data_IF_761560340255
#
_entry.id   IF_761560340255
#
_cell.length_a   1.000
_cell.length_b   1.000
_cell.length_c   1.000
_cell.angle_alpha   90.00
_cell.angle_beta   90.00
_cell.angle_gamma   90.00
#
_symmetry.space_group_name_H-M   'P 1'
#
loop_
_entity.id
_entity.type
_entity.pdbx_description
1 polymer ?
#
# COMPACT_ATOMS: atom_id res chain seq x y z
N UNK A 1 35.09 19.65 -57.02
CA UNK A 1 35.48 18.99 -56.15
C UNK A 1 34.62 19.30 -54.67
N UNK A 2 33.74 18.36 -54.00
CA UNK A 2 32.70 18.27 -53.27
C UNK A 2 33.09 19.38 -52.04
N UNK A 3 32.51 19.84 -51.36
CA UNK A 3 32.10 19.81 -49.23
C UNK A 3 31.32 20.86 -49.28
N UNK A 4 29.66 20.75 -49.31
CA UNK A 4 29.03 21.67 -49.41
C UNK A 4 27.65 21.14 -48.52
N UNK A 5 28.11 20.14 -47.51
CA UNK A 5 26.76 18.74 -47.21
C UNK A 5 26.81 18.51 -45.63
N UNK A 6 27.22 19.29 -45.24
CA UNK A 6 27.67 18.96 -43.29
C UNK A 6 26.80 20.21 -42.78
N UNK A 7 26.08 21.02 -43.05
CA UNK A 7 26.17 22.26 -41.63
C UNK A 7 24.21 22.61 -41.75
N UNK A 8 23.58 21.62 -42.91
CA UNK A 8 21.83 22.12 -42.31
C UNK A 8 21.58 21.10 -41.77
N UNK A 9 21.90 19.86 -41.39
CA UNK A 9 20.98 19.14 -40.73
C UNK A 9 21.41 19.04 -39.45
N UNK A 10 22.33 19.79 -39.12
CA UNK A 10 22.43 19.86 -37.24
C UNK A 10 21.90 21.07 -36.69
N UNK A 11 21.47 21.88 -37.26
CA UNK A 11 20.37 23.08 -37.02
C UNK A 11 18.86 22.80 -36.81
N UNK A 12 18.26 21.70 -37.17
CA UNK A 12 16.97 21.45 -37.88
C UNK A 12 16.99 20.37 -36.32
N UNK A 13 18.08 19.47 -35.53
CA UNK A 13 17.32 18.68 -34.61
C UNK A 13 18.00 19.39 -33.22
N UNK A 14 18.69 20.93 -33.35
CA UNK A 14 18.64 21.35 -32.26
C UNK A 14 17.56 22.28 -32.16
N UNK A 15 16.54 22.97 -32.69
CA UNK A 15 15.51 23.32 -32.75
C UNK A 15 14.08 22.52 -31.87
N UNK A 16 14.50 21.36 -32.73
CA UNK A 16 13.36 20.47 -31.61
C UNK A 16 13.38 19.79 -30.98
N UNK A 17 14.63 19.75 -30.10
CA UNK A 17 15.12 20.05 -28.72
C UNK A 17 15.06 20.86 -27.68
N UNK A 18 15.11 21.94 -28.53
CA UNK A 18 14.39 23.48 -27.48
C UNK A 18 13.07 23.49 -27.45
N UNK A 19 12.33 23.03 -28.78
CA UNK A 19 10.74 23.07 -28.18
C UNK A 19 10.56 22.20 -27.76
N UNK A 20 11.04 20.72 -27.14
CA UNK A 20 10.45 19.65 -26.47
C UNK A 20 10.39 20.36 -24.91
N UNK A 21 11.74 20.57 -24.68
CA UNK A 21 12.05 21.16 -23.35
C UNK A 21 11.36 22.59 -22.85
N UNK A 22 10.49 23.24 -24.18
CA UNK A 22 9.99 24.68 -23.58
C UNK A 22 8.74 24.17 -23.57
N UNK A 23 7.92 22.94 -24.36
CA UNK A 23 6.80 22.51 -23.74
C UNK A 23 6.23 21.86 -22.60
N UNK A 24 7.38 21.03 -21.90
CA UNK A 24 7.40 20.93 -20.45
C UNK A 24 7.40 21.14 -19.48
N UNK A 25 7.38 22.89 -19.80
CA UNK A 25 7.82 23.75 -18.51
C UNK A 25 6.23 24.52 -18.59
N UNK A 26 5.41 24.42 -19.42
CA UNK A 26 3.89 24.83 -19.57
C UNK A 26 3.11 23.90 -19.55
N UNK A 27 3.43 22.47 -18.68
CA UNK A 27 2.29 21.97 -18.15
C UNK A 27 1.68 22.53 -17.05
N UNK A 28 0.03 22.65 -17.05
CA UNK A 28 -0.19 23.07 -16.01
C UNK A 28 0.21 22.09 -15.03
N UNK A 29 0.67 22.12 -13.73
CA UNK A 29 0.50 21.46 -12.28
C UNK A 29 -0.75 20.85 -12.47
N UNK A 30 -1.11 19.66 -12.09
CA UNK A 30 -2.31 18.95 -12.16
C UNK A 30 -2.70 19.64 -10.59
N UNK A 31 -4.21 20.09 -10.77
CA UNK A 31 -4.41 20.80 -9.55
C UNK A 31 -4.70 20.19 -8.65
N UNK A 32 -3.80 21.28 -7.18
CA UNK A 32 -3.73 20.52 -6.41
C UNK A 32 -4.69 19.46 -5.19
N UNK A 33 -4.40 18.38 -5.69
CA UNK A 33 -5.89 17.32 -5.50
C UNK A 33 -6.59 18.23 -4.15
N UNK A 34 -7.49 19.07 -3.79
CA UNK A 34 -8.36 19.38 -2.76
C UNK A 34 -8.75 17.73 -2.27
N UNK A 35 -8.48 18.15 -0.92
CA UNK A 35 -8.68 16.91 0.38
C UNK A 35 -10.54 16.95 0.39
N UNK A 36 -11.44 15.78 -1.07
CA UNK A 36 -11.89 15.28 -1.05
C UNK A 36 -12.09 14.11 -0.71
N UNK A 37 -12.72 13.90 0.79
CA UNK A 37 -13.20 12.66 1.44
C UNK A 37 -13.20 11.73 0.29
N UNK A 38 -12.61 10.48 0.44
CA UNK A 38 -12.62 9.50 -0.57
C UNK A 38 -14.05 8.97 0.08
N UNK A 39 -15.03 8.47 -0.90
CA UNK A 39 -15.86 8.41 -0.80
C UNK A 39 -15.97 6.58 0.23
N UNK A 40 -16.50 6.10 1.65
CA UNK A 40 -16.16 5.32 2.07
C UNK A 40 -16.53 4.16 1.44
N UNK A 41 -15.30 3.42 1.16
CA UNK A 41 -15.77 2.15 0.83
C UNK A 41 -16.36 0.81 1.63
N UNK A 42 -17.78 0.64 0.80
CA UNK A 42 -18.03 -0.33 1.45
C UNK A 42 -17.63 -1.69 0.92
N UNK A 43 -16.89 -2.38 2.29
CA UNK A 43 -16.61 -3.71 1.75
C UNK A 43 -17.77 -4.98 1.95
N UNK A 44 -17.71 -5.71 1.30
CA UNK A 44 -18.58 -6.93 2.53
C UNK A 44 -17.70 -8.30 2.49
N UNK A 45 -17.56 -8.39 3.88
CA UNK A 45 -16.48 -9.25 4.77
C UNK A 45 -16.48 -10.48 3.67
N UNK A 46 -17.71 -11.06 2.98
CA UNK A 46 -17.37 -12.18 2.73
C UNK A 46 -16.52 -12.19 1.22
N UNK A 47 -16.52 -10.93 0.51
CA UNK A 47 -15.51 -11.01 -0.15
C UNK A 47 -13.97 -11.31 0.09
N UNK A 48 -13.84 -11.01 1.18
CA UNK A 48 -12.33 -11.40 2.34
C UNK A 48 -12.04 -12.31 3.16
N UNK A 49 -12.35 -13.88 2.92
CA UNK A 49 -13.02 -14.51 4.77
C UNK A 49 -11.44 -15.05 4.86
N UNK A 50 -10.68 -14.61 4.76
CA UNK A 50 -9.14 -14.49 5.32
C UNK A 50 -8.92 -13.22 6.25
N UNK A 51 -9.32 -12.21 6.31
CA UNK A 51 -9.65 -10.94 7.17
C UNK A 51 -10.26 -11.34 8.43
N UNK A 52 -10.07 -10.94 9.22
CA UNK A 52 -10.77 -11.01 10.56
C UNK A 52 -11.57 -10.24 10.17
N UNK A 53 -13.32 -10.42 10.73
CA UNK A 53 -14.37 -9.43 10.32
C UNK A 53 -14.15 -8.03 10.47
N UNK A 54 -13.08 -7.47 12.05
CA UNK A 54 -13.04 -6.34 12.42
C UNK A 54 -12.00 -5.47 11.33
N UNK A 55 -11.19 -6.27 10.91
CA UNK A 55 -10.31 -6.00 9.98
C UNK A 55 -11.02 -5.17 9.02
N UNK A 56 -12.19 -5.77 8.37
CA UNK A 56 -12.73 -5.20 7.17
C UNK A 56 -13.84 -4.00 7.29
N UNK A 57 -14.10 -4.34 8.73
CA UNK A 57 -14.95 -2.88 9.10
C UNK A 57 -13.85 -1.62 9.36
N UNK A 58 -12.80 -1.94 10.21
CA UNK A 58 -11.82 -1.21 9.98
C UNK A 58 -11.16 -0.32 8.94
N UNK A 59 -11.42 -1.01 7.55
CA UNK A 59 -10.82 -0.55 6.16
C UNK A 59 -11.86 0.18 5.26
N UNK A 60 -13.20 0.08 5.74
CA UNK A 60 -14.35 0.64 5.42
C UNK A 60 -14.99 2.10 6.44
N UNK A 61 -14.35 2.22 7.69
CA UNK A 61 -14.71 3.05 8.53
C UNK A 61 -14.29 4.29 7.93
N UNK A 62 -14.97 5.71 7.98
CA UNK A 62 -14.76 6.77 7.67
C UNK A 62 -13.76 7.22 8.05
N UNK A 63 -13.75 7.36 10.10
CA UNK A 63 -12.48 7.52 10.71
C UNK A 63 -11.87 6.03 11.36
N UNK A 64 -10.77 5.67 10.54
CA UNK A 64 -10.45 4.46 11.06
C UNK A 64 -10.08 4.69 12.43
N UNK A 65 -8.79 5.82 13.38
CA UNK A 65 -8.42 5.80 14.33
C UNK A 65 -9.26 5.92 15.43
N UNK A 66 -10.85 6.78 15.37
CA UNK A 66 -11.88 6.74 16.14
C UNK A 66 -11.93 5.24 16.46
N UNK A 67 -12.51 4.48 15.19
CA UNK A 67 -12.83 2.79 15.21
C UNK A 67 -12.06 2.19 15.97
N UNK A 68 -10.06 2.79 15.92
CA UNK A 68 -9.72 1.51 16.55
C UNK A 68 -9.83 1.61 18.34
N UNK A 69 -10.16 2.72 18.38
CA UNK A 69 -10.06 3.33 20.24
C UNK A 69 -11.50 2.66 20.53
N UNK A 70 -12.47 2.85 19.59
CA UNK A 70 -14.15 2.62 20.10
C UNK A 70 -13.79 0.59 20.42
N UNK A 71 -13.19 0.24 19.87
CA UNK A 71 -12.77 -1.52 19.69
C UNK A 71 -11.85 -1.87 21.02
N UNK A 72 -10.77 -0.99 21.01
CA UNK A 72 -9.81 -0.98 22.13
C UNK A 72 -8.73 -1.91 21.32
N UNK A 73 -8.58 -1.18 20.16
CA UNK A 73 -6.69 -1.59 19.33
C UNK A 73 -6.46 -0.27 19.15
N UNK A 74 -6.59 0.39 20.03
CA UNK A 74 -6.24 2.06 19.60
C UNK A 74 -4.65 2.17 19.49
N UNK A 75 -3.81 1.07 19.97
CA UNK A 75 -2.49 0.92 20.13
C UNK A 75 -1.67 0.05 19.06
N UNK A 76 -2.80 -0.49 18.33
CA UNK A 76 -1.59 -1.05 17.60
C UNK A 76 -2.38 -0.70 16.25
N UNK A 77 -2.48 0.55 15.87
CA UNK A 77 -3.20 1.53 14.65
C UNK A 77 -2.70 2.86 15.05
N UNK A 78 -2.05 3.19 14.24
CA UNK A 78 -0.50 4.21 14.14
C UNK A 78 -0.39 4.95 12.76
N UNK A 79 -0.68 5.93 12.34
CA UNK A 79 -0.10 6.24 10.82
C UNK A 79 -1.07 6.31 9.80
N UNK A 80 -2.31 5.49 9.90
CA UNK A 80 -2.71 4.69 8.71
C UNK A 80 -2.45 3.17 8.76
N UNK A 81 -1.31 3.03 9.51
CA UNK A 81 -1.17 1.69 9.52
C UNK A 81 -1.89 0.77 10.43
N UNK A 82 -1.79 -0.82 11.05
CA UNK A 82 -2.51 -1.45 11.74
C UNK A 82 -1.31 -2.97 12.19
N UNK A 83 -1.14 -3.16 13.00
CA UNK A 83 -0.48 -3.99 13.87
C UNK A 83 -1.01 -5.37 13.49
N UNK A 84 -0.83 -6.15 12.61
CA UNK A 84 -1.35 -7.86 12.64
C UNK A 84 -0.67 -8.46 12.56
N UNK A 85 -1.20 -10.01 12.64
CA UNK A 85 -0.64 -11.30 12.69
C UNK A 85 -1.08 -11.69 11.44
N UNK A 86 -0.12 -12.45 10.52
CA UNK A 86 -0.23 -13.01 9.41
C UNK A 86 0.07 -14.44 9.27
N UNK A 87 -0.64 -15.24 9.29
CA UNK A 87 -0.89 -16.64 9.25
C UNK A 87 -0.65 -17.39 7.84
N UNK A 88 0.74 -18.30 7.98
CA UNK A 88 0.97 -18.83 6.34
C UNK A 88 -0.01 -20.19 6.62
N UNK A 89 -0.17 -20.58 5.41
CA UNK A 89 -0.25 -21.93 5.21
C UNK A 89 0.78 -22.99 5.70
N UNK A 90 1.84 -22.66 5.44
CA UNK A 90 3.15 -23.16 5.98
C UNK A 90 4.40 -22.57 6.05
N UNK A 91 5.27 -22.86 7.37
CA UNK A 91 6.31 -21.98 7.73
C UNK A 91 7.40 -22.23 6.50
N UNK A 92 7.40 -22.68 5.51
CA UNK A 92 8.50 -22.27 4.19
C UNK A 92 7.92 -21.36 3.47
N UNK A 93 6.67 -20.42 3.69
CA UNK A 93 6.27 -19.26 2.93
C UNK A 93 6.48 -17.79 3.98
N UNK A 94 7.16 -18.01 4.80
CA UNK A 94 7.28 -16.85 5.74
C UNK A 94 8.37 -15.56 4.90
N UNK A 95 8.91 -16.10 4.20
CA UNK A 95 10.35 -15.30 3.62
C UNK A 95 9.63 -14.51 2.10
N UNK A 96 8.59 -15.70 1.70
CA UNK A 96 7.62 -14.40 0.27
C UNK A 96 7.18 -13.66 1.37
N UNK A 97 5.96 -14.19 2.19
CA UNK A 97 5.38 -12.87 2.85
C UNK A 97 6.06 -11.92 3.38
N UNK A 98 6.94 -12.13 3.86
CA UNK A 98 7.76 -11.16 4.32
C UNK A 98 8.13 -9.76 3.08
N UNK A 99 8.80 -10.38 2.29
CA UNK A 99 8.62 -9.21 0.83
C UNK A 99 7.18 -9.28 0.76
N UNK A 100 6.05 -9.88 0.38
CA UNK A 100 4.93 -9.31 -0.10
C UNK A 100 4.15 -8.33 0.92
N UNK A 101 4.51 -7.93 2.48
CA UNK A 101 4.23 -7.02 3.24
C UNK A 101 5.21 -5.92 3.29
N UNK A 102 6.64 -6.20 2.75
CA UNK A 102 7.36 -5.02 2.87
C UNK A 102 7.27 -4.36 1.52
N UNK A 103 6.85 -5.17 0.40
CA UNK A 103 6.09 -4.70 -1.01
C UNK A 103 4.99 -3.70 -1.08
N UNK A 104 4.38 -3.55 -0.07
CA UNK A 104 3.43 -3.29 0.02
C UNK A 104 3.20 -2.05 1.18
N UNK A 105 4.64 -1.42 1.61
CA UNK A 105 4.71 -0.14 2.41
C UNK A 105 4.27 -0.86 3.67
N UNK A 106 4.18 -2.22 4.22
CA UNK A 106 4.53 -2.99 5.81
C UNK A 106 5.44 -3.24 5.92
N UNK A 107 5.70 -3.23 7.30
CA UNK A 107 7.03 -3.61 7.95
C UNK A 107 7.22 -4.72 8.90
N UNK A 108 7.64 -5.68 8.90
CA UNK A 108 7.65 -7.21 9.46
C UNK A 108 7.90 -7.07 11.07
N UNK A 109 7.55 -6.98 12.19
CA UNK A 109 8.04 -7.21 13.18
C UNK A 109 8.81 -8.07 13.74
N UNK A 110 8.08 -9.10 13.78
CA UNK A 110 8.58 -10.47 14.23
C UNK A 110 8.14 -11.90 13.50
N UNK A 111 8.53 -12.68 13.64
CA UNK A 111 7.88 -14.32 13.37
C UNK A 111 7.78 -15.31 14.18
N UNK A 112 7.42 -16.06 14.21
CA UNK A 112 6.84 -17.46 14.44
C UNK A 112 6.45 -18.40 14.29
N UNK A 113 6.83 -19.53 14.37
CA UNK A 113 6.43 -20.92 13.76
C UNK A 113 5.87 -20.49 12.12
N UNK A 114 4.70 -20.49 12.00
CA UNK A 114 3.97 -19.71 10.34
C UNK A 114 2.97 -18.50 10.69
N UNK A 115 4.02 -18.12 11.35
CA UNK A 115 3.13 -16.60 12.09
C UNK A 115 4.10 -15.25 11.59
N UNK A 116 3.31 -14.18 11.00
CA UNK A 116 4.20 -12.71 10.98
C UNK A 116 3.40 -11.68 11.84
N UNK A 117 4.49 -11.33 12.45
CA UNK A 117 3.82 -10.05 13.26
C UNK A 117 4.01 -8.96 12.27
N UNK A 118 3.46 -8.39 11.80
CA UNK A 118 3.13 -7.06 10.75
C UNK A 118 2.90 -5.53 10.94
N UNK A 119 3.20 -4.88 10.84
CA UNK A 119 2.48 -3.29 10.41
C UNK A 119 2.27 -3.09 9.05
N UNK A 120 1.17 -2.79 8.81
CA UNK A 120 0.54 -2.80 7.66
C UNK A 120 -0.54 -1.71 7.24
N UNK A 121 0.15 -0.81 5.68
CA UNK A 121 -0.90 -0.19 6.14
C UNK A 121 -2.62 -0.78 5.67
N UNK A 122 -3.59 -0.20 6.17
CA UNK A 122 -4.76 -0.66 6.63
C UNK A 122 -5.25 -1.07 4.93
N UNK A 123 -5.53 -0.58 3.54
CA UNK A 123 -6.10 -0.63 2.58
C UNK A 123 -4.78 -1.76 1.75
N UNK A 124 -3.58 -2.02 2.25
CA UNK A 124 -2.65 -2.89 1.80
C UNK A 124 -3.42 -4.63 2.19
N UNK A 125 -4.31 -4.29 3.39
CA UNK A 125 -4.83 -5.89 4.35
C UNK A 125 -5.32 -6.27 2.81
N UNK A 126 -6.50 -5.60 2.50
CA UNK A 126 -7.14 -6.15 1.09
C UNK A 126 -6.66 -6.79 -0.10
N UNK A 127 -4.93 -6.64 -0.27
CA UNK A 127 -3.78 -7.39 -1.14
C UNK A 127 -3.84 -8.49 -0.65
N UNK A 128 -3.30 -8.36 0.27
CA UNK A 128 -2.94 -9.71 1.08
C UNK A 128 -3.99 -10.88 1.63
N UNK A 129 -5.06 -10.45 2.00
CA UNK A 129 -6.05 -11.18 1.95
C UNK A 129 -6.14 -12.12 1.12
N UNK A 130 -5.44 -11.67 -0.78
CA UNK A 130 -5.71 -12.29 -1.76
C UNK A 130 -4.37 -13.08 -1.98
N UNK A 131 -3.96 -13.07 -1.44
CA UNK A 131 -2.40 -14.33 -1.44
C UNK A 131 -2.56 -14.93 -0.98
N UNK A 132 -1.81 -16.26 -2.02
CA UNK A 132 -2.28 -17.52 -2.07
C UNK A 132 -1.54 -18.67 -0.41
N UNK A 133 -0.74 -17.96 -0.61
CA UNK A 133 -0.20 -18.74 1.10
C UNK A 133 -0.30 -18.14 2.40
N UNK A 134 -1.23 -17.07 2.38
CA UNK A 134 -2.19 -16.71 3.59
C UNK A 134 -3.30 -17.52 4.02
N UNK A 135 -3.18 -17.59 5.03
CA UNK A 135 -4.17 -18.50 5.56
C UNK A 135 -5.43 -17.53 6.45
N UNK A 136 -4.90 -16.59 7.02
CA UNK A 136 -5.38 -15.84 8.12
C UNK A 136 -4.52 -14.58 8.46
N UNK A 137 -5.35 -13.46 8.35
CA UNK A 137 -4.76 -12.22 8.81
C UNK A 137 -6.11 -11.38 9.94
N UNK A 138 -5.35 -11.31 11.44
CA UNK A 138 -6.14 -10.91 12.54
C UNK A 138 -5.78 -9.60 13.61
N UNK A 139 -6.30 -9.15 13.82
CA UNK A 139 -5.70 -8.26 14.98
C UNK A 139 -4.49 -9.26 16.37
N UNK A 140 -3.12 -8.83 16.85
CA UNK A 140 -2.77 -9.52 17.69
C UNK A 140 -3.34 -9.88 19.02
N UNK A 141 -2.95 -11.19 19.79
CA UNK A 141 -3.83 -11.64 20.52
C UNK A 141 -3.30 -10.83 22.05
N UNK A 142 -3.60 -10.16 22.98
CA UNK A 142 -3.42 -9.25 24.08
C UNK A 142 -3.49 -10.24 25.31
N UNK A 143 -2.64 -10.57 26.24
CA UNK A 143 -2.81 -11.00 27.40
C UNK A 143 -3.87 -9.65 28.40
N UNK A 144 -4.99 -10.32 28.76
CA UNK A 144 -5.62 -9.35 29.78
C UNK A 144 -5.02 -9.50 30.97
N UNK A 145 -4.16 -8.46 31.58
CA UNK A 145 -3.70 -8.68 33.58
C UNK A 145 -4.99 -9.49 33.91
N UNK A 146 -4.75 -10.27 34.59
CA UNK A 146 -5.84 -10.70 35.98
C UNK A 146 -5.87 -9.33 37.15
#
# INVERSE_FOLDING_TARGET
MQKTLGFLTALVVLVLVAGALWYISTRPSPPPTYNQPEPPVTLNPQDYPKLQERLVELIGASDPAAFAKEHGFEQDFKDGKIVVVIEATSSEFLEELRWAVEALDGKVETDYENQLQALVPIKALLKLAKHPHIEFIRLPVRPKPD
#
